data_IF_939470814720
#
_entry.id   IF_939470814720
#
_cell.length_a   1.000
_cell.length_b   1.000
_cell.length_c   1.000
_cell.angle_alpha   90.00
_cell.angle_beta   90.00
_cell.angle_gamma   90.00
#
_symmetry.space_group_name_H-M   'P 1'
#
loop_
_entity.id
_entity.type
_entity.pdbx_description
1 polymer ?
#
# COMPACT_ATOMS: atom_id res chain seq x y z
N UNK A 1 4.52 23.36 3.45
CA UNK A 1 5.50 23.04 4.95
C UNK A 1 4.99 23.02 6.05
N UNK A 2 4.43 23.85 6.48
CA UNK A 2 3.71 24.32 7.58
C UNK A 2 2.61 23.49 8.26
N UNK A 3 1.26 23.55 7.58
CA UNK A 3 0.47 21.97 7.35
C UNK A 3 1.06 20.85 8.09
N UNK A 4 2.30 20.35 7.37
CA UNK A 4 2.89 19.06 8.13
C UNK A 4 3.66 19.45 9.21
N UNK A 5 3.67 20.49 9.36
CA UNK A 5 4.62 20.93 11.31
C UNK A 5 3.06 20.31 12.11
N UNK A 6 2.13 20.73 11.63
CA UNK A 6 0.78 20.43 13.31
C UNK A 6 0.99 18.86 13.03
N UNK A 7 0.83 18.28 11.47
CA UNK A 7 0.17 16.81 11.79
C UNK A 7 1.74 15.98 12.86
N UNK A 8 2.71 16.78 12.94
CA UNK A 8 4.17 16.24 13.76
C UNK A 8 4.15 16.63 14.91
N UNK A 9 3.18 18.23 15.58
CA UNK A 9 2.87 18.26 16.61
C UNK A 9 3.20 17.17 18.09
N UNK A 10 3.39 17.46 19.02
CA UNK A 10 3.70 16.27 19.92
C UNK A 10 2.65 16.84 21.08
N UNK A 11 2.60 17.62 21.35
CA UNK A 11 1.82 18.04 21.99
C UNK A 11 0.15 18.14 21.37
N UNK A 12 0.13 18.34 20.74
CA UNK A 12 -1.26 17.64 19.80
C UNK A 12 -1.39 16.24 20.25
N UNK A 13 -0.21 14.85 19.57
CA UNK A 13 -0.22 14.07 19.92
C UNK A 13 -0.18 13.20 21.07
N UNK A 14 -0.06 13.95 21.94
CA UNK A 14 -0.44 13.40 23.31
C UNK A 14 -1.60 14.05 24.09
N UNK A 15 -1.93 15.11 23.57
CA UNK A 15 -3.20 15.06 23.49
C UNK A 15 -4.51 13.62 23.24
N UNK A 16 -3.88 13.69 21.67
CA UNK A 16 -4.90 12.45 20.94
C UNK A 16 -4.74 11.11 21.53
N UNK A 17 -3.47 10.85 22.35
CA UNK A 17 -3.21 9.65 23.14
C UNK A 17 -4.27 9.13 24.18
N UNK A 18 -4.45 10.68 25.05
CA UNK A 18 -4.93 10.75 26.67
C UNK A 18 -6.63 10.54 26.28
N UNK A 19 -7.05 10.93 24.88
CA UNK A 19 -8.20 10.80 24.48
C UNK A 19 -8.66 9.17 24.21
N UNK A 20 -7.38 8.92 23.19
CA UNK A 20 -7.71 7.62 22.86
C UNK A 20 -7.48 6.49 23.92
N UNK A 21 -6.70 6.46 25.03
CA UNK A 21 -7.05 5.66 26.73
C UNK A 21 -8.61 6.18 27.15
N UNK A 22 -8.45 7.26 26.96
CA UNK A 22 -9.82 7.17 28.15
C UNK A 22 -10.95 6.35 27.21
N UNK A 23 -10.82 6.99 25.96
CA UNK A 23 -12.12 6.10 25.11
C UNK A 23 -12.04 4.77 25.11
N UNK A 24 -10.79 4.16 25.47
CA UNK A 24 -10.88 2.64 25.25
C UNK A 24 -10.86 2.56 26.81
N UNK A 25 -11.21 3.09 27.65
CA UNK A 25 -11.53 2.77 29.00
C UNK A 25 -13.45 2.16 29.27
N UNK A 26 -13.41 3.65 28.60
CA UNK A 26 -15.04 3.28 28.25
C UNK A 26 -16.05 2.05 27.72
N UNK A 27 -15.25 1.73 26.56
CA UNK A 27 -15.46 0.12 25.54
C UNK A 27 -15.21 -0.76 26.16
N UNK A 28 -13.68 -0.61 27.25
CA UNK A 28 -13.02 -2.01 27.79
C UNK A 28 -13.89 -2.87 28.20
N UNK A 29 -15.19 -2.73 29.20
CA UNK A 29 -16.06 -3.43 29.86
C UNK A 29 -16.78 -4.24 28.66
N UNK A 30 -16.93 -3.84 27.49
CA UNK A 30 -17.66 -4.69 26.33
C UNK A 30 -16.57 -5.47 25.75
N UNK A 31 -15.62 -4.60 25.25
CA UNK A 31 -14.44 -5.09 24.31
C UNK A 31 -13.31 -5.21 24.79
N UNK A 32 -12.61 -6.13 24.85
CA UNK A 32 -11.47 -6.09 26.07
C UNK A 32 -9.73 -6.04 24.74
N UNK A 33 -10.49 -6.43 23.79
CA UNK A 33 -9.12 -6.55 22.43
C UNK A 33 -9.95 -5.97 21.70
N UNK A 34 -9.49 -5.13 20.77
CA UNK A 34 -9.20 -4.11 19.74
C UNK A 34 -8.35 -4.17 18.79
N UNK A 35 -8.45 -5.12 17.63
CA UNK A 35 -7.40 -4.91 16.49
C UNK A 35 -7.85 -4.60 15.14
N UNK A 36 -6.66 -3.23 15.48
CA UNK A 36 -6.48 -2.60 14.42
C UNK A 36 -5.73 -2.29 13.06
N UNK A 37 -6.14 -2.49 11.93
CA UNK A 37 -5.02 -2.98 11.01
C UNK A 37 -4.95 -1.73 9.96
N UNK A 38 -3.76 -1.35 9.35
CA UNK A 38 -3.22 -0.63 8.42
C UNK A 38 -3.13 -1.53 7.07
N UNK A 39 -3.21 -1.22 6.08
CA UNK A 39 -2.86 -1.73 4.97
C UNK A 39 -1.84 -0.59 4.15
N UNK A 40 -1.16 -0.42 4.71
CA UNK A 40 0.02 0.32 4.19
C UNK A 40 1.56 -0.25 4.61
N UNK A 41 2.19 -0.32 4.12
CA UNK A 41 3.82 -0.55 4.37
C UNK A 41 4.76 0.74 5.36
N UNK A 42 3.84 2.08 3.91
CA UNK A 42 4.66 3.77 4.82
C UNK A 42 3.77 3.78 6.20
N UNK A 43 2.41 3.33 6.34
CA UNK A 43 1.82 3.80 7.23
C UNK A 43 2.53 2.68 8.52
N UNK A 44 3.04 1.69 8.36
CA UNK A 44 3.91 0.73 9.34
C UNK A 44 5.08 1.29 10.07
N UNK A 45 5.83 1.84 8.46
CA UNK A 45 6.89 3.03 8.73
C UNK A 45 6.95 3.89 9.88
N UNK A 46 6.04 4.80 9.75
CA UNK A 46 5.33 5.62 10.66
C UNK A 46 4.89 5.17 12.56
N UNK A 47 4.03 3.99 12.38
CA UNK A 47 3.72 3.58 13.52
C UNK A 47 5.13 3.03 13.95
N UNK A 48 6.04 2.39 13.48
CA UNK A 48 7.26 1.70 14.22
C UNK A 48 8.23 3.17 14.57
N UNK A 49 8.69 3.87 13.58
CA UNK A 49 9.60 5.39 13.87
C UNK A 49 9.32 6.00 14.93
N UNK A 50 7.78 6.16 15.26
CA UNK A 50 7.39 6.99 16.46
C UNK A 50 7.45 6.55 17.77
N UNK A 51 6.83 4.93 17.40
CA UNK A 51 6.44 4.20 18.97
C UNK A 51 5.10 3.81 18.96
N UNK A 52 4.01 4.54 17.56
CA UNK A 52 2.63 4.52 18.40
C UNK A 52 2.23 3.55 18.38
N UNK A 53 2.48 1.99 18.80
CA UNK A 53 1.65 0.63 19.63
C UNK A 53 2.41 1.03 21.10
N UNK A 54 3.67 1.83 21.34
CA UNK A 54 3.98 1.69 22.80
C UNK A 54 2.54 3.06 23.55
N UNK A 55 2.14 3.91 22.60
CA UNK A 55 1.43 4.82 23.20
C UNK A 55 0.16 4.58 23.44
N UNK A 56 -0.27 3.10 22.65
CA UNK A 56 -1.60 2.72 22.91
C UNK A 56 -2.34 1.51 24.20
N UNK A 57 -3.10 1.59 24.94
CA UNK A 57 -3.59 1.01 25.81
C UNK A 57 -3.21 -0.49 25.45
N UNK A 58 -3.35 -0.92 26.44
CA UNK A 58 -3.07 -2.73 26.36
C UNK A 58 -3.99 -3.42 25.61
N UNK A 59 -5.05 -3.52 25.32
CA UNK A 59 -6.25 -4.03 24.66
C UNK A 59 -6.07 -3.56 23.09
N UNK A 60 -5.68 -2.59 22.75
CA UNK A 60 -5.49 -2.07 21.36
C UNK A 60 -4.31 -2.25 20.52
N UNK A 61 -4.67 -3.24 19.35
CA UNK A 61 -3.64 -3.80 18.82
C UNK A 61 -3.34 -2.95 17.36
N UNK A 62 -2.30 -2.65 17.18
CA UNK A 62 -1.77 -1.87 15.91
C UNK A 62 -1.25 -3.13 14.43
N UNK A 63 -2.00 -4.06 13.95
CA UNK A 63 -1.39 -5.18 13.09
C UNK A 63 -1.36 -4.90 11.47
N UNK A 64 -0.12 -4.87 11.56
CA UNK A 64 0.18 -4.34 9.75
C UNK A 64 -0.32 -5.76 8.45
N UNK A 65 -0.95 -4.77 8.23
CA UNK A 65 -1.78 -6.00 6.62
C UNK A 65 -0.83 -6.33 5.56
N UNK A 66 -1.58 -6.73 4.57
CA UNK A 66 -0.43 -7.02 3.77
C UNK A 66 0.09 -5.91 2.34
N UNK A 67 0.27 -4.76 3.03
CA UNK A 67 0.63 -4.06 2.44
C UNK A 67 1.87 -2.83 1.78
N UNK A 68 2.76 -4.17 1.55
CA UNK A 68 4.23 -4.30 1.00
C UNK A 68 3.95 -5.17 -0.62
N UNK A 69 3.34 -4.33 -1.78
CA UNK A 69 3.34 -5.04 -3.15
C UNK A 69 4.43 -5.94 -3.67
N UNK A 70 5.53 -5.84 -3.32
CA UNK A 70 7.33 -6.56 -3.27
C UNK A 70 7.23 -8.00 -2.50
N UNK A 71 6.22 -7.76 -1.29
CA UNK A 71 6.38 -8.60 -0.71
C UNK A 71 5.37 -9.94 -1.03
N UNK A 72 4.27 -9.57 -1.62
CA UNK A 72 2.88 -10.47 -1.67
C UNK A 72 3.30 -10.58 -3.41
N UNK A 73 4.37 -10.33 -4.15
CA UNK A 73 4.52 -10.62 -5.52
C UNK A 73 4.68 -12.43 -5.62
N UNK A 74 4.26 -12.84 -6.22
CA UNK A 74 4.38 -14.85 -6.10
C UNK A 74 5.96 -14.99 -7.10
N UNK A 75 6.67 -15.68 -6.42
CA UNK A 75 7.73 -16.25 -6.61
C UNK A 75 8.05 -16.72 -7.91
N UNK A 76 7.20 -16.99 -8.55
CA UNK A 76 7.01 -17.61 -10.17
C UNK A 76 7.17 -16.49 -10.90
N UNK A 77 6.51 -15.00 -10.44
CA UNK A 77 7.04 -14.40 -11.06
C UNK A 77 8.71 -13.77 -11.30
N UNK A 78 9.29 -13.79 -10.00
CA UNK A 78 10.54 -13.79 -9.65
C UNK A 78 11.02 -14.99 -10.92
N UNK A 79 10.91 -16.06 -10.22
CA UNK A 79 11.24 -17.27 -11.16
C UNK A 79 11.20 -16.68 -12.97
N UNK A 80 10.62 -16.49 -13.07
CA UNK A 80 9.90 -16.19 -14.84
C UNK A 80 10.98 -14.76 -15.14
N UNK A 81 11.13 -14.30 -14.43
CA UNK A 81 12.48 -12.89 -14.58
C UNK A 81 13.64 -13.42 -14.57
N UNK A 82 14.43 -14.10 -13.87
CA UNK A 82 15.41 -14.68 -13.93
C UNK A 82 15.87 -15.69 -14.74
N UNK A 83 14.69 -16.49 -14.92
CA UNK A 83 14.67 -17.23 -16.19
C UNK A 83 15.40 -16.58 -17.96
N UNK A 84 14.41 -15.41 -17.54
CA UNK A 84 14.57 -14.27 -19.07
C UNK A 84 15.95 -14.01 -19.13
N UNK A 85 16.36 -13.40 -17.79
CA UNK A 85 17.59 -12.78 -17.86
C UNK A 85 18.89 -13.70 -18.02
N UNK A 86 18.72 -14.93 -17.96
CA UNK A 86 19.59 -15.96 -18.02
C UNK A 86 20.17 -16.76 -19.74
N UNK A 87 18.36 -16.40 -20.28
CA UNK A 87 18.40 -16.56 -21.71
C UNK A 87 18.89 -14.99 -22.55
N UNK A 88 19.48 -14.52 -21.39
CA UNK A 88 20.39 -13.08 -22.26
C UNK A 88 19.20 -12.30 -22.56
N UNK A 89 18.07 -12.01 -22.18
CA UNK A 89 16.72 -10.74 -22.65
C UNK A 89 17.44 -10.07 -21.32
N UNK A 90 17.13 -8.69 -21.70
CA UNK A 90 17.50 -7.61 -20.49
C UNK A 90 16.35 -7.59 -19.60
N UNK A 91 16.43 -7.77 -18.29
CA UNK A 91 15.43 -7.49 -17.34
C UNK A 91 15.62 -6.21 -16.26
N UNK A 92 14.60 -5.16 -16.82
CA UNK A 92 14.36 -4.08 -16.07
C UNK A 92 13.79 -4.49 -14.36
N UNK A 93 14.42 -4.13 -13.18
CA UNK A 93 13.54 -4.65 -11.83
C UNK A 93 13.40 -2.48 -11.17
N UNK A 94 12.74 -3.02 -10.18
CA UNK A 94 13.07 -1.98 -9.17
C UNK A 94 13.75 -2.41 -8.02
N UNK A 95 14.69 -1.71 -7.05
CA UNK A 95 15.77 -2.49 -6.20
C UNK A 95 15.56 -2.92 -5.21
N UNK A 96 13.99 -2.55 -4.85
CA UNK A 96 13.36 -3.47 -3.69
C UNK A 96 12.94 -4.88 -4.10
N UNK A 97 12.51 -5.11 -5.61
CA UNK A 97 12.11 -6.44 -5.90
C UNK A 97 13.71 -7.51 -6.30
N UNK A 98 14.85 -6.57 -5.86
CA UNK A 98 15.93 -7.33 -6.99
C UNK A 98 16.83 -8.19 -6.56
N UNK A 99 16.86 -8.16 -4.96
CA UNK A 99 16.76 -9.54 -3.51
C UNK A 99 15.96 -10.42 -3.09
N UNK A 100 14.19 -9.97 -3.64
CA UNK A 100 13.46 -10.91 -3.23
C UNK A 100 13.53 -12.31 -3.45
N UNK A 101 13.50 -13.60 -2.75
CA UNK A 101 13.88 -14.89 -3.18
C UNK A 101 12.53 -15.21 -4.26
N UNK A 102 13.14 -16.07 -5.05
CA UNK A 102 11.99 -16.75 -6.23
C UNK A 102 12.16 -18.22 -5.96
N UNK A 103 11.52 -19.01 -6.41
CA UNK A 103 11.65 -20.35 -6.22
C UNK A 103 12.94 -20.67 -6.41
N UNK A 104 14.01 -20.47 -7.24
CA UNK A 104 15.01 -21.21 -7.24
C UNK A 104 16.12 -19.94 -6.88
N UNK A 105 16.38 -18.52 -7.71
CA UNK A 105 16.91 -17.38 -7.65
C UNK A 105 16.23 -16.44 -7.15
N UNK A 106 17.02 -15.51 -6.82
CA UNK A 106 16.48 -13.84 -6.43
C UNK A 106 17.09 -13.46 -7.80
N UNK A 107 16.46 -12.37 -8.26
CA UNK A 107 17.03 -11.44 -9.31
C UNK A 107 18.98 -10.85 -9.17
N UNK A 108 18.69 -10.33 -8.06
CA UNK A 108 20.38 -10.44 -7.59
C UNK A 108 21.04 -11.39 -7.89
N UNK A 109 21.03 -13.30 -7.29
CA UNK A 109 21.22 -14.03 -7.62
C UNK A 109 21.29 -14.68 -9.51
N UNK A 110 20.72 -14.27 -10.15
CA UNK A 110 20.67 -14.91 -11.88
C UNK A 110 21.33 -14.11 -12.43
N UNK A 111 21.69 -12.71 -11.69
CA UNK A 111 22.64 -11.32 -12.55
C UNK A 111 23.91 -11.60 -12.12
N UNK A 112 24.35 -12.57 -10.76
CA UNK A 112 25.44 -13.12 -10.57
C UNK A 112 25.63 -14.37 -11.18
N UNK A 113 24.89 -15.15 -11.74
CA UNK A 113 25.41 -16.30 -12.84
C UNK A 113 25.04 -15.65 -14.30
N UNK A 114 25.32 -14.02 -14.52
CA UNK A 114 25.62 -14.10 -16.08
C UNK A 114 24.03 -13.44 -16.32
N UNK A 115 23.36 -13.22 -15.86
CA UNK A 115 21.88 -13.07 -16.58
C UNK A 115 21.92 -11.15 -16.46
N UNK A 116 21.38 -10.79 -17.68
CA UNK A 116 21.14 -9.57 -17.77
C UNK A 116 20.45 -8.54 -16.94
N UNK A 117 20.32 -8.02 -15.90
CA UNK A 117 19.65 -7.38 -14.74
C UNK A 117 19.86 -6.24 -14.64
N UNK A 118 19.26 -5.60 -14.78
CA UNK A 118 19.18 -3.63 -14.53
C UNK A 118 18.40 -3.20 -13.78
N UNK A 119 18.75 -2.93 -12.44
CA UNK A 119 17.82 -1.91 -11.90
C UNK A 119 17.64 -0.24 -11.99
N UNK A 120 15.98 0.01 -11.61
CA UNK A 120 16.12 0.77 -12.28
C UNK A 120 14.92 1.39 -11.24
N UNK A 121 14.86 3.20 -10.93
CA UNK A 121 14.40 3.81 -10.04
C UNK A 121 12.39 3.67 -10.48
N UNK A 122 12.60 4.06 -12.36
CA UNK A 122 11.12 4.06 -12.24
C UNK A 122 10.66 3.42 -14.27
N UNK A 123 9.80 3.26 -14.38
CA UNK A 123 9.51 2.69 -15.74
C UNK A 123 9.94 3.67 -17.04
N UNK A 124 10.01 4.65 -16.90
CA UNK A 124 10.60 5.88 -17.42
C UNK A 124 12.14 5.53 -17.95
N UNK A 125 13.02 4.94 -16.44
CA UNK A 125 14.05 4.74 -17.22
C UNK A 125 14.38 3.70 -18.08
N UNK A 126 14.08 2.93 -17.36
CA UNK A 126 13.30 1.15 -18.47
C UNK A 126 13.14 1.15 -19.71
N UNK A 127 12.16 2.58 -20.53
CA UNK A 127 11.91 2.88 -22.05
C UNK A 127 13.13 3.84 -22.42
N UNK A 128 13.28 5.04 -21.48
CA UNK A 128 14.82 5.39 -22.09
C UNK A 128 15.81 4.17 -22.99
N UNK A 129 16.40 3.39 -21.33
CA UNK A 129 17.37 2.41 -21.80
C UNK A 129 16.84 1.40 -22.87
N UNK A 130 15.80 1.10 -23.03
CA UNK A 130 15.18 -0.08 -24.26
C UNK A 130 15.29 0.88 -25.46
N UNK A 131 15.15 2.22 -25.20
CA UNK A 131 14.88 3.01 -26.88
C UNK A 131 16.72 3.25 -27.14
N UNK A 132 17.79 3.09 -26.13
CA UNK A 132 19.37 3.29 -26.52
C UNK A 132 20.09 2.17 -26.89
N UNK A 133 19.73 1.23 -26.29
CA UNK A 133 20.37 -0.30 -26.43
C UNK A 133 19.59 -1.55 -27.24
N UNK A 134 17.83 -0.72 -27.94
CA UNK A 134 17.47 -1.50 -29.12
C UNK A 134 17.46 -3.01 -28.61
N UNK A 135 17.75 -3.91 -27.67
CA UNK A 135 17.72 -5.72 -27.27
C UNK A 135 16.61 -5.05 -27.11
N UNK A 136 16.10 -6.71 -26.95
CA UNK A 136 14.51 -7.40 -26.25
C UNK A 136 15.38 -7.02 -24.73
N UNK A 137 14.19 -6.70 -23.76
CA UNK A 137 14.06 -5.94 -22.81
C UNK A 137 12.76 -6.67 -22.35
N UNK A 138 12.97 -6.60 -21.33
CA UNK A 138 11.60 -7.24 -20.00
C UNK A 138 11.11 -6.11 -18.71
N UNK A 139 10.11 -5.48 -18.43
CA UNK A 139 10.24 -4.75 -17.36
C UNK A 139 9.31 -5.46 -15.98
N UNK A 140 10.08 -6.22 -15.18
CA UNK A 140 9.06 -6.53 -13.62
C UNK A 140 7.90 -5.35 -13.50
N UNK A 141 6.84 -5.55 -13.53
CA UNK A 141 6.11 -4.29 -13.19
C UNK A 141 5.13 -4.87 -12.48
N UNK A 142 5.63 -4.39 -10.74
CA UNK A 142 5.23 -4.44 -10.01
C UNK A 142 4.53 -3.71 -9.12
N UNK A 143 3.84 -3.82 -8.16
CA UNK A 143 2.91 -2.30 -7.19
C UNK A 143 1.44 -2.80 -6.68
N UNK A 144 1.16 -1.50 -6.42
CA UNK A 144 -0.22 -1.38 -6.33
C UNK A 144 -0.65 -0.13 -7.06
N UNK A 145 -2.01 0.55 -6.97
CA UNK A 145 -2.70 1.15 -7.56
C UNK A 145 -2.05 2.80 -7.55
N UNK A 146 -0.87 2.64 -6.85
CA UNK A 146 -0.31 3.90 -6.79
C UNK A 146 0.76 4.27 -7.71
N UNK A 147 1.26 2.33 -8.29
CA UNK A 147 2.87 2.78 -8.91
C UNK A 147 1.93 2.45 -10.86
N UNK A 148 0.26 1.57 -10.79
CA UNK A 148 -0.16 1.08 -12.29
C UNK A 148 0.06 2.04 -13.41
N UNK A 149 -0.59 3.99 -12.44
CA UNK A 149 -0.68 4.99 -13.62
C UNK A 149 0.74 5.26 -14.23
N UNK A 150 1.72 5.24 -13.28
CA UNK A 150 3.11 5.72 -14.02
C UNK A 150 3.35 4.59 -15.47
N UNK A 151 2.89 3.14 -15.43
CA UNK A 151 2.95 2.34 -16.40
C UNK A 151 1.90 2.64 -17.45
N UNK A 152 0.58 2.66 -17.06
CA UNK A 152 -0.26 2.36 -17.87
C UNK A 152 -0.93 3.83 -19.14
N UNK A 153 -0.38 4.48 -17.74
CA UNK A 153 -0.50 6.18 -19.28
C UNK A 153 0.31 6.04 -20.27
N UNK A 154 1.82 4.99 -20.30
CA UNK A 154 3.04 5.42 -21.58
C UNK A 154 2.49 4.41 -22.40
N UNK A 155 1.56 3.46 -21.81
CA UNK A 155 1.27 2.23 -22.39
C UNK A 155 0.04 2.93 -23.65
N UNK A 156 -0.45 3.70 -23.03
CA UNK A 156 -1.90 4.51 -23.88
C UNK A 156 -1.25 5.20 -24.42
N UNK A 157 -0.19 6.13 -24.23
CA UNK A 157 0.25 7.12 -25.09
C UNK A 157 1.25 6.78 -26.35
N UNK A 158 1.51 5.19 -26.34
CA UNK A 158 2.43 4.50 -27.35
C UNK A 158 3.73 4.91 -26.90
N UNK A 159 4.42 5.26 -25.97
CA UNK A 159 5.45 5.97 -25.55
C UNK A 159 6.13 4.90 -25.27
N UNK A 160 5.97 3.25 -24.81
CA UNK A 160 6.70 2.11 -24.84
C UNK A 160 7.44 1.08 -25.81
N UNK A 161 8.32 1.26 -26.25
CA UNK A 161 9.28 0.55 -27.49
C UNK A 161 8.88 -0.77 -27.59
N UNK A 162 8.54 -1.11 -28.87
CA UNK A 162 8.00 -2.50 -29.30
C UNK A 162 9.11 -3.92 -28.56
N UNK A 163 10.64 -3.60 -28.63
CA UNK A 163 11.59 -4.23 -27.65
C UNK A 163 11.77 -4.46 -26.09
N UNK A 164 10.71 -3.37 -25.56
CA UNK A 164 10.82 -3.62 -24.12
C UNK A 164 8.90 -4.08 -23.66
N UNK A 165 8.82 -5.61 -23.15
CA UNK A 165 7.75 -6.14 -22.79
C UNK A 165 7.27 -5.94 -21.33
N UNK A 166 6.34 -6.26 -21.10
CA UNK A 166 5.98 -6.36 -19.18
C UNK A 166 5.78 -7.83 -18.92
N UNK A 167 6.31 -7.60 -17.62
CA UNK A 167 5.89 -9.21 -16.57
C UNK A 167 5.24 -8.67 -15.59
N UNK A 168 3.67 -8.46 -15.98
CA UNK A 168 2.77 -7.77 -15.20
C UNK A 168 2.11 -8.81 -14.04
N UNK A 169 2.50 -7.75 -12.66
CA UNK A 169 2.23 -8.70 -10.98
C UNK A 169 1.81 -7.80 -10.44
N UNK A 170 0.93 -6.63 -10.82
CA UNK A 170 0.66 -5.52 -10.23
C UNK A 170 -0.66 -6.38 -9.50
N UNK A 171 -1.62 -5.58 -8.24
CA UNK A 171 -2.40 -5.88 -6.80
C UNK A 171 -3.24 -4.50 -6.83
N UNK A 172 -4.40 -5.34 -6.92
CA UNK A 172 -5.13 -4.35 -5.99
C UNK A 172 -5.81 -4.55 -4.83
N UNK A 173 -6.06 -3.37 -3.53
CA UNK A 173 -5.67 -3.33 -2.56
C UNK A 173 -6.80 -3.81 -1.97
N UNK A 174 -8.15 -2.72 -2.68
CA UNK A 174 -9.33 -3.29 -2.04
C UNK A 174 -9.91 -4.65 -2.61
N UNK A 175 -9.65 -5.44 -3.23
CA UNK A 175 -10.08 -6.80 -3.38
C UNK A 175 -8.90 -7.52 -2.43
N UNK A 176 -7.57 -7.49 -2.30
CA UNK A 176 -7.56 -7.80 -0.87
C UNK A 176 -8.04 -7.46 -0.08
N UNK A 177 -8.32 -6.60 0.50
CA UNK A 177 -8.81 -6.14 1.79
C UNK A 177 -10.23 -7.26 2.21
N UNK A 178 -10.83 -7.25 0.85
CA UNK A 178 -12.58 -7.92 1.19
C UNK A 178 -11.96 -9.31 1.43
N UNK A 179 -11.03 -9.45 0.47
CA UNK A 179 -10.99 -11.20 0.68
C UNK A 179 -9.97 -11.12 2.61
N UNK A 180 -9.39 -10.61 2.93
CA UNK A 180 -9.47 -10.81 4.42
C UNK A 180 -10.55 -10.68 5.21
N UNK A 181 -11.27 -9.89 5.11
CA UNK A 181 -12.52 -9.56 5.72
C UNK A 181 -13.59 -10.70 5.49
N UNK A 182 -13.39 -11.59 4.11
CA UNK A 182 -14.74 -12.45 4.19
C UNK A 182 -14.16 -14.13 4.46
N UNK A 183 -12.88 -14.16 4.95
CA UNK A 183 -12.09 -15.27 5.34
C UNK A 183 -12.70 -15.06 7.17
N UNK A 184 -12.59 -14.04 7.50
CA UNK A 184 -13.28 -14.32 9.15
C UNK A 184 -11.88 -14.79 9.86
N UNK A 185 -11.03 -14.94 9.22
CA UNK A 185 -9.91 -15.60 10.32
C UNK A 185 -8.92 -14.82 11.10
N UNK A 186 -8.96 -13.52 10.59
CA UNK A 186 -8.17 -12.24 11.96
C UNK A 186 -9.31 -11.63 12.29
N UNK A 187 -9.81 -11.30 13.30
CA UNK A 187 -10.68 -10.66 13.99
C UNK A 187 -10.71 -9.32 13.97
N UNK A 188 -10.76 -8.49 13.30
CA UNK A 188 -10.39 -7.30 12.74
C UNK A 188 -11.43 -6.19 13.37
N UNK A 189 -11.40 -5.20 13.77
CA UNK A 189 -12.47 -4.14 14.66
C UNK A 189 -12.34 -2.94 13.73
N UNK A 190 -11.29 -2.24 13.03
CA UNK A 190 -11.40 -1.65 12.60
C UNK A 190 -9.92 -1.64 11.23
N UNK A 191 -10.26 -0.41 10.27
CA UNK A 191 -8.99 -0.41 9.47
C UNK A 191 -8.42 1.11 9.10
N UNK A 192 -7.03 0.79 9.01
CA UNK A 192 -6.38 2.27 8.56
C UNK A 192 -6.04 1.95 7.21
N UNK A 193 -7.11 2.81 6.41
CA UNK A 193 -6.71 2.09 4.50
C UNK A 193 -6.04 3.23 4.07
N UNK A 194 -5.15 2.63 2.95
CA UNK A 194 -4.04 3.40 2.45
C UNK A 194 -3.74 4.52 1.88
N UNK A 195 -3.42 6.07 2.39
CA UNK A 195 -3.36 7.51 2.09
C UNK A 195 -3.25 7.21 0.33
N UNK A 196 -2.13 6.98 -0.22
CA UNK A 196 -1.95 7.11 -1.39
C UNK A 196 -2.52 6.12 -2.52
N UNK A 197 -3.00 4.65 -2.39
CA UNK A 197 -3.82 3.99 -2.93
C UNK A 197 -4.94 5.13 -3.09
N UNK A 198 -5.81 5.21 -2.00
CA UNK A 198 -6.69 5.93 -1.91
C UNK A 198 -6.88 7.35 -2.57
N UNK A 199 -5.68 7.96 -2.85
CA UNK A 199 -5.58 9.31 -3.80
C UNK A 199 -5.66 8.45 -5.47
N UNK A 200 -5.28 7.50 -5.51
CA UNK A 200 -6.14 7.14 -7.45
C UNK A 200 -7.10 6.15 -6.79
N UNK A 201 -7.45 5.69 -6.08
CA UNK A 201 -9.05 4.90 -6.46
C UNK A 201 -10.02 5.87 -5.43
N UNK A 202 -9.82 6.64 -4.45
CA UNK A 202 -10.72 7.74 -4.17
C UNK A 202 -10.63 6.93 -2.79
N UNK A 203 -11.74 7.18 -1.63
CA UNK A 203 -11.99 7.02 -0.51
C UNK A 203 -13.22 6.21 -0.44
N UNK A 204 -13.87 6.27 -1.82
CA UNK A 204 -15.12 5.61 -1.61
C UNK A 204 -15.35 3.74 -2.45
N UNK A 205 -13.60 3.59 -2.26
CA UNK A 205 -13.50 2.30 -2.68
C UNK A 205 -12.97 1.79 -1.33
N UNK A 206 -13.17 2.19 -0.14
CA UNK A 206 -12.78 1.56 0.78
C UNK A 206 -14.21 1.21 2.00
N UNK A 207 -15.59 1.86 1.22
CA UNK A 207 -17.11 1.88 1.37
C UNK A 207 -17.67 0.19 2.32
N UNK A 208 -16.77 -0.46 1.20
CA UNK A 208 -17.31 -1.88 1.64
C UNK A 208 -17.17 -2.41 2.69
N UNK A 209 -15.90 -1.97 3.43
CA UNK A 209 -15.45 -2.50 4.61
C UNK A 209 -16.77 -2.06 5.88
N UNK A 210 -17.26 -0.81 6.06
CA UNK A 210 -17.89 -0.31 6.72
C UNK A 210 -19.44 -1.26 6.42
N UNK A 211 -19.95 -0.73 5.32
CA UNK A 211 -21.16 -1.53 5.01
C UNK A 211 -21.60 -2.79 4.75
N UNK A 212 -20.56 -3.91 4.59
CA UNK A 212 -20.95 -5.11 3.68
C UNK A 212 -20.30 -5.76 5.45
N UNK A 213 -19.27 -5.32 6.15
CA UNK A 213 -18.28 -5.92 7.17
C UNK A 213 -18.99 -5.19 8.52
N UNK A 214 -19.16 -4.23 8.70
CA UNK A 214 -19.34 -3.58 9.42
C UNK A 214 -18.40 -2.90 10.49
N UNK A 215 -16.86 -2.75 9.57
CA UNK A 215 -15.89 -2.40 9.89
C UNK A 215 -16.01 -0.73 9.50
N UNK A 216 -15.66 0.07 11.24
CA UNK A 216 -14.89 1.35 10.99
C UNK A 216 -14.04 1.26 10.43
N UNK A 217 -13.65 2.10 9.08
CA UNK A 217 -12.33 2.42 8.46
C UNK A 217 -12.42 3.67 7.58
N UNK A 218 -10.78 4.11 7.83
CA UNK A 218 -10.33 5.93 8.10
C UNK A 218 -9.46 5.52 7.03
N UNK A 219 -9.46 6.33 6.03
CA UNK A 219 -8.35 6.84 5.31
C UNK A 219 -7.75 7.53 6.06
N UNK A 220 -6.55 7.02 5.88
CA UNK A 220 -5.66 8.65 6.76
C UNK A 220 -4.38 8.62 6.31
N UNK A 221 -3.81 9.58 6.30
CA UNK A 221 -2.35 10.23 6.00
C UNK A 221 -1.22 9.37 6.47
N UNK A 222 0.15 10.23 6.56
CA UNK A 222 1.34 8.87 6.94
C UNK A 222 1.94 9.45 8.07
N UNK A 223 1.63 10.93 8.51
CA UNK A 223 2.22 11.57 9.94
C UNK A 223 1.21 10.76 11.13
N UNK A 224 1.96 11.02 12.07
CA UNK A 224 1.96 9.91 13.10
C UNK A 224 0.45 10.92 14.10
N UNK A 225 0.17 12.22 13.59
CA UNK A 225 -1.00 12.66 14.16
C UNK A 225 -2.11 11.94 13.09
N UNK A 226 -1.82 11.61 11.34
CA UNK A 226 -3.08 11.06 10.61
C UNK A 226 -3.30 9.57 10.97
N UNK A 227 -2.31 9.18 11.81
CA UNK A 227 -2.43 7.77 12.31
C UNK A 227 -3.51 7.32 13.72
N UNK A 228 -2.82 8.37 14.83
CA UNK A 228 -3.33 8.37 15.85
C UNK A 228 -4.94 9.29 15.53
N UNK A 229 -4.90 9.99 14.94
CA UNK A 229 -6.76 10.12 14.50
C UNK A 229 -7.37 9.31 13.97
N UNK A 230 -6.97 8.48 13.00
CA UNK A 230 -7.47 7.10 12.16
C UNK A 230 -7.77 6.12 13.58
N UNK A 231 -6.82 6.04 14.57
CA UNK A 231 -7.18 5.12 15.66
C UNK A 231 -8.22 5.51 16.12
N UNK A 232 -8.46 7.10 16.73
CA UNK A 232 -9.22 7.48 17.53
C UNK A 232 -10.91 7.52 17.00
N UNK A 233 -11.07 7.38 15.96
CA UNK A 233 -12.29 7.72 14.93
C UNK A 233 -12.58 6.30 14.79
N UNK A 234 -11.62 5.49 14.44
CA UNK A 234 -12.06 4.04 14.61
C UNK A 234 -12.70 3.66 15.98
N UNK A 235 -12.23 4.02 17.03
CA UNK A 235 -12.44 3.64 18.34
C UNK A 235 -13.77 4.76 18.91
N UNK A 236 -14.28 5.69 18.46
CA UNK A 236 -15.61 6.42 18.06
C UNK A 236 -16.35 5.60 17.70
N UNK A 237 -16.11 5.42 16.48
CA UNK A 237 -17.39 4.59 15.50
C UNK A 237 -17.66 3.09 16.17
N UNK A 238 -16.74 2.41 17.12
CA UNK A 238 -16.95 1.04 17.84
C UNK A 238 -18.08 1.26 19.22
N UNK A 239 -17.60 2.64 19.82
CA UNK A 239 -18.53 3.17 21.17
C UNK A 239 -19.57 3.73 20.71
N UNK A 240 -19.91 4.29 19.49
CA UNK A 240 -21.25 4.45 19.05
C UNK A 240 -22.25 3.11 18.14
N UNK A 241 -21.35 2.30 18.05
CA UNK A 241 -22.38 1.05 17.35
C UNK A 241 -22.57 1.59 15.80
N UNK A 242 -21.62 2.47 14.86
CA UNK A 242 -22.02 2.33 13.94
C UNK A 242 -20.91 3.06 13.37
N UNK A 243 -20.22 1.78 12.68
CA UNK A 243 -19.05 1.68 11.51
C UNK A 243 -19.28 2.88 10.61
N UNK A 244 -18.40 3.58 9.69
CA UNK A 244 -18.66 4.00 8.62
C UNK A 244 -17.22 4.54 7.91
N UNK A 245 -17.39 4.74 6.47
CA UNK A 245 -15.62 5.64 5.80
C UNK A 245 -16.04 6.72 6.52
N UNK A 246 -14.83 6.83 6.90
CA UNK A 246 -14.66 8.05 6.99
C UNK A 246 -13.32 8.75 6.14
N UNK A 247 -13.25 9.88 5.53
CA UNK A 247 -11.98 10.11 5.03
C UNK A 247 -11.01 11.21 5.75
N UNK A 248 -10.30 10.93 6.48
CA UNK A 248 -9.43 11.62 7.20
C UNK A 248 -8.16 12.90 6.47
N UNK A 249 -7.63 12.15 5.50
CA UNK A 249 -6.85 12.67 4.15
C UNK A 249 -7.05 12.78 3.57
N UNK A 250 -8.30 14.31 4.04
CA UNK A 250 -9.12 14.78 2.47
C UNK A 250 -8.34 15.73 1.99
N UNK A 251 -7.06 16.41 2.66
CA UNK A 251 -6.32 17.73 1.86
C UNK A 251 -5.78 16.52 0.68
N UNK A 252 -5.41 15.24 0.28
CA UNK A 252 -5.13 14.55 -0.64
C UNK A 252 -5.98 13.34 -1.24
N UNK A 253 -7.44 13.34 -0.72
CA UNK A 253 -7.79 12.38 -1.04
C UNK A 253 -9.53 12.75 -1.01
N UNK A 254 -9.72 12.67 -2.59
CA UNK A 254 -11.40 13.16 -3.31
C UNK A 254 -12.03 11.03 -3.03
N UNK A 255 -13.59 12.14 -2.63
CA UNK A 255 -14.37 10.59 -2.53
C UNK A 255 -14.30 9.76 -4.23
N UNK A 256 -14.04 10.43 -5.36
CA UNK A 256 -14.49 9.17 -6.73
C UNK A 256 -12.23 9.10 -6.80
N UNK A 257 -11.44 9.46 -6.44
CA UNK A 257 -9.74 9.70 -6.58
C UNK A 257 -9.32 10.14 -7.50
N UNK A 258 -8.79 9.47 -8.39
CA UNK A 258 -7.99 10.65 -9.85
C UNK A 258 -8.14 9.46 -11.36
N UNK A 259 -9.74 10.42 -11.14
CA UNK A 259 -10.09 9.64 -12.82
C UNK A 259 -9.41 9.85 -13.99
N UNK A 260 -8.45 10.54 -13.99
CA UNK A 260 -7.20 9.99 -14.98
C UNK A 260 -6.32 9.56 -14.88
N UNK A 261 -5.92 9.12 -13.54
CA UNK A 261 -5.15 7.71 -13.44
C UNK A 261 -5.64 6.25 -13.42
N UNK A 262 -7.15 6.50 -12.88
CA UNK A 262 -7.97 5.55 -13.43
C UNK A 262 -8.44 5.26 -14.69
N UNK A 263 -9.00 6.29 -15.49
CA UNK A 263 -9.07 6.03 -16.94
C UNK A 263 -7.58 5.41 -17.66
N UNK A 264 -6.81 5.61 -17.32
CA UNK A 264 -5.41 5.03 -17.88
C UNK A 264 -5.38 3.28 -17.31
N UNK A 265 -5.22 3.23 -16.56
CA UNK A 265 -5.44 1.89 -15.99
C UNK A 265 -6.28 0.87 -16.67
N UNK A 266 -7.74 1.46 -16.79
CA UNK A 266 -8.43 0.70 -17.71
C UNK A 266 -8.82 0.95 -19.11
N UNK A 267 -7.70 1.90 -19.72
CA UNK A 267 -7.30 1.80 -21.37
C UNK A 267 -6.01 0.81 -21.55
N UNK A 268 -5.22 0.96 -20.76
CA UNK A 268 -4.25 -0.09 -20.96
C UNK A 268 -4.10 -1.15 -20.80
#
# INVERSE_FOLDING_TARGET
MELLREYRSKELAERVVKVIHKLYDEISSTRRSIKIMSFCGTHEHTIVRYGIRSLMPEGIELIAGPGCPVCITPADVIEAAAKISLEGIRVYTYGDLYRVPGINLSLAQARAQGGDVIVVYSFMDAIRLAKENRRESVFVAVGFETTQPSVASRLVKGEVPPNLKLLIAYRLTPPILKYILSQGEVPLDGIIAPGHVSTIVGSNAWAFAANEYGKPTVVAGFEPLDILIAVLEILKQIRLGKPCLHNEYTRAVSPEGNRIALRYIYEA
#
